data_IF_074655617334
#
_entry.id   IF_074655617334
#
_cell.length_a   1.000
_cell.length_b   1.000
_cell.length_c   1.000
_cell.angle_alpha   90.00
_cell.angle_beta   90.00
_cell.angle_gamma   90.00
#
_symmetry.space_group_name_H-M   'P 1'
#
loop_
_entity.id
_entity.type
_entity.pdbx_description
1 polymer ?
#
# COMPACT_ATOMS: atom_id res chain seq x y z
N UNK A 1 -9.62 -16.92 11.49
CA UNK A 1 -10.84 -16.56 10.49
C UNK A 1 -10.08 -16.26 9.10
N UNK A 2 -10.97 -16.82 8.78
CA UNK A 2 -10.87 -16.96 6.44
C UNK A 2 -11.40 -15.95 6.04
N UNK A 3 -10.37 -15.41 6.11
CA UNK A 3 -9.79 -13.96 5.15
C UNK A 3 -10.08 -14.21 3.61
N UNK A 4 -11.38 -14.39 3.20
CA UNK A 4 -11.43 -14.44 1.86
C UNK A 4 -12.86 -13.36 1.48
N UNK A 5 -11.72 -12.53 0.89
CA UNK A 5 -13.11 -11.48 0.80
C UNK A 5 -14.12 -11.54 -0.33
N UNK A 6 -15.46 -12.13 0.02
CA UNK A 6 -16.65 -11.95 -0.13
C UNK A 6 -17.15 -10.71 -1.58
N UNK A 7 -16.64 -9.83 -1.24
CA UNK A 7 -17.03 -8.11 -2.01
C UNK A 7 -15.53 -8.32 -2.26
N UNK A 8 -15.46 -7.26 -3.56
CA UNK A 8 -14.08 -6.23 -4.06
C UNK A 8 -13.80 -5.32 -3.10
N UNK A 9 -15.22 -4.08 -2.79
CA UNK A 9 -14.95 -3.06 -2.24
C UNK A 9 -15.96 -3.44 -1.25
N UNK A 10 -15.43 -3.33 -0.04
CA UNK A 10 -16.17 -3.13 1.33
C UNK A 10 -16.20 -1.85 2.00
N UNK A 11 -17.45 -0.88 1.76
CA UNK A 11 -17.63 0.82 2.49
C UNK A 11 -18.29 1.24 2.97
N UNK A 12 -18.81 1.95 3.83
CA UNK A 12 -19.86 2.14 4.37
C UNK A 12 -20.79 3.67 3.28
N UNK A 13 -22.02 3.73 3.43
CA UNK A 13 -22.58 3.89 2.66
C UNK A 13 -22.08 5.74 2.24
N UNK A 14 -21.62 6.60 3.66
CA UNK A 14 -20.95 7.83 3.48
C UNK A 14 -19.69 7.61 2.19
N UNK A 15 -19.04 7.03 3.03
CA UNK A 15 -17.42 6.41 1.78
C UNK A 15 -17.35 6.91 0.39
N UNK A 16 -18.70 5.66 0.08
CA UNK A 16 -19.25 5.36 -0.97
C UNK A 16 -20.03 6.51 -1.72
N UNK A 17 -20.55 7.19 -0.89
CA UNK A 17 -21.40 8.20 -2.06
C UNK A 17 -20.37 9.22 -1.79
N UNK A 18 -19.63 9.72 -1.11
CA UNK A 18 -18.23 10.98 -1.60
C UNK A 18 -17.44 10.29 -2.53
N UNK A 19 -16.78 8.70 -2.68
CA UNK A 19 -16.49 8.27 -3.82
C UNK A 19 -16.94 8.65 -5.70
N UNK A 20 -18.96 8.34 -5.13
CA UNK A 20 -19.34 8.74 -6.14
C UNK A 20 -19.82 10.10 -7.28
N UNK A 21 -19.78 10.65 -5.96
CA UNK A 21 -19.54 12.36 -6.32
C UNK A 21 -18.23 13.18 -6.51
N UNK A 22 -17.29 12.46 -6.25
CA UNK A 22 -15.28 13.36 -6.36
C UNK A 22 -15.82 12.73 -7.72
N UNK A 23 -15.95 11.07 -8.28
CA UNK A 23 -16.10 10.60 -9.93
C UNK A 23 -17.01 11.40 -11.00
N UNK A 24 -18.06 12.02 -10.06
CA UNK A 24 -18.91 12.64 -11.10
C UNK A 24 -18.45 13.95 -11.33
N UNK A 25 -17.45 14.75 -10.76
CA UNK A 25 -17.36 15.79 -10.28
C UNK A 25 -15.64 16.04 -10.94
N UNK A 26 -15.03 14.80 -10.70
CA UNK A 26 -13.74 14.98 -11.29
C UNK A 26 -13.50 15.62 -12.48
N UNK A 27 -12.35 16.88 -12.22
CA UNK A 27 -11.98 17.19 -13.83
C UNK A 27 -10.39 17.37 -13.36
N UNK A 28 -9.75 16.45 -14.22
CA UNK A 28 -8.39 16.36 -14.62
C UNK A 28 -7.81 14.75 -15.12
N UNK A 29 -6.71 14.53 -14.69
CA UNK A 29 -6.46 13.57 -15.72
C UNK A 29 -6.70 12.39 -15.85
N UNK A 30 -7.81 11.81 -16.34
CA UNK A 30 -8.52 9.69 -16.39
C UNK A 30 -7.96 9.06 -15.56
N UNK A 31 -6.70 8.97 -15.79
CA UNK A 31 -5.51 8.04 -15.72
C UNK A 31 -5.08 7.80 -14.23
N UNK A 32 -5.27 9.42 -13.79
CA UNK A 32 -5.41 9.55 -12.24
C UNK A 32 -6.54 8.90 -11.51
N UNK A 33 -7.47 9.23 -12.10
CA UNK A 33 -8.64 8.59 -11.40
C UNK A 33 -8.95 7.35 -11.78
N UNK A 34 -8.06 6.77 -12.58
CA UNK A 34 -8.70 5.06 -12.63
C UNK A 34 -7.75 4.98 -11.64
N UNK A 35 -6.44 5.45 -11.64
CA UNK A 35 -5.09 4.76 -10.97
C UNK A 35 -5.58 4.51 -8.90
N UNK A 36 -6.63 5.89 -9.06
CA UNK A 36 -6.93 6.31 -7.76
C UNK A 36 -8.13 4.84 -7.35
N UNK A 37 -8.76 5.00 -8.02
CA UNK A 37 -10.36 3.64 -7.91
C UNK A 37 -9.05 2.14 -7.73
N UNK A 38 -7.90 1.92 -8.95
CA UNK A 38 -7.69 0.46 -8.33
C UNK A 38 -6.71 0.59 -7.25
N UNK A 39 -6.11 1.36 -6.54
CA UNK A 39 -5.16 1.53 -5.65
C UNK A 39 -6.44 1.69 -4.20
N UNK A 40 -7.70 1.79 -4.36
CA UNK A 40 -8.99 1.64 -3.45
C UNK A 40 -9.02 0.58 -3.08
N UNK A 41 -8.92 -0.52 -4.30
CA UNK A 41 -8.85 -1.64 -4.73
C UNK A 41 -8.14 -3.01 -4.04
N UNK A 42 -7.13 -2.18 -4.47
CA UNK A 42 -5.52 -3.23 -3.79
C UNK A 42 -5.71 -2.51 -2.05
N UNK A 43 -5.99 -1.92 -1.77
CA UNK A 43 -6.13 -1.19 -0.22
C UNK A 43 -6.87 -2.10 0.70
N UNK A 44 -8.00 -2.43 0.25
CA UNK A 44 -9.14 -3.54 0.53
C UNK A 44 -8.47 -4.97 0.34
N UNK A 45 -8.01 -5.43 -0.76
CA UNK A 45 -7.51 -6.31 -1.20
C UNK A 45 -6.07 -6.72 0.31
N UNK A 46 -5.04 -5.64 0.27
CA UNK A 46 -3.80 -6.10 1.17
C UNK A 46 -3.70 -5.02 2.05
N UNK A 47 -4.42 -3.69 2.55
CA UNK A 47 -4.50 -3.27 3.49
C UNK A 47 -3.64 -1.97 2.88
N UNK A 48 -3.71 -0.73 3.64
CA UNK A 48 -3.02 0.48 3.17
C UNK A 48 -1.72 0.54 3.53
N UNK A 49 -1.41 0.00 4.09
CA UNK A 49 0.51 -0.21 4.18
C UNK A 49 0.96 -0.57 2.98
N UNK A 50 0.60 -1.36 2.34
CA UNK A 50 1.00 -2.10 0.94
C UNK A 50 0.57 -0.97 0.00
N UNK A 51 -0.11 -0.10 0.10
CA UNK A 51 -0.43 0.95 -1.05
C UNK A 51 0.79 1.82 -0.87
N UNK A 52 1.14 2.30 0.99
CA UNK A 52 2.18 3.57 0.78
C UNK A 52 4.13 2.69 0.75
N UNK A 53 3.81 1.68 0.66
CA UNK A 53 4.90 0.67 -0.10
C UNK A 53 4.99 0.79 -1.80
N UNK A 54 3.73 0.98 -2.32
CA UNK A 54 3.60 0.93 -3.28
C UNK A 54 4.07 2.50 -4.04
N UNK A 55 3.24 3.27 -3.50
CA UNK A 55 3.39 4.56 -3.78
C UNK A 55 4.27 5.69 -3.06
N UNK A 56 4.34 6.64 -4.04
CA UNK A 56 4.93 7.64 -3.28
C UNK A 56 4.08 8.85 -2.50
N UNK A 57 4.75 8.96 -1.62
CA UNK A 57 3.89 9.80 -0.39
C UNK A 57 2.97 11.08 -1.42
N UNK A 58 3.43 11.87 -2.87
CA UNK A 58 2.78 12.40 -3.35
C UNK A 58 1.42 12.06 -4.05
N UNK A 59 1.86 10.60 -4.59
CA UNK A 59 0.98 9.74 -5.32
C UNK A 59 0.40 9.22 -4.83
N UNK A 60 -0.12 8.83 -3.72
CA UNK A 60 -0.65 8.45 -2.53
C UNK A 60 -1.69 9.77 -1.79
N UNK A 61 -1.25 10.84 -1.61
CA UNK A 61 -2.00 11.92 -1.32
C UNK A 61 -2.81 12.58 -2.59
N UNK A 62 -2.59 12.23 -3.88
CA UNK A 62 -3.40 12.69 -5.01
C UNK A 62 -4.05 12.01 -4.94
N UNK A 63 -4.02 10.36 -4.99
CA UNK A 63 -5.12 9.67 -4.91
C UNK A 63 -6.43 9.70 -4.21
N UNK A 64 -6.33 9.93 -2.65
CA UNK A 64 -6.71 10.33 -1.44
C UNK A 64 -7.39 10.96 -2.54
N UNK A 65 -7.28 12.70 -2.67
CA UNK A 65 -7.82 13.31 -3.09
C UNK A 65 -8.61 13.41 -3.91
N UNK A 66 -8.24 12.85 -5.07
CA UNK A 66 -9.48 12.43 -5.78
C UNK A 66 -10.59 11.86 -5.71
N UNK A 67 -10.25 10.86 -4.64
CA UNK A 67 -11.66 10.43 -4.63
C UNK A 67 -12.42 11.02 -3.32
N UNK A 68 -11.70 11.48 -2.49
CA UNK A 68 -12.62 12.41 -1.51
C UNK A 68 -12.33 11.91 0.23
N UNK A 69 -11.46 10.44 -0.35
CA UNK A 69 -11.27 9.88 1.28
C UNK A 69 -10.19 9.50 1.53
N UNK A 70 -9.61 9.18 3.01
CA UNK A 70 -8.68 8.52 3.14
C UNK A 70 -8.19 7.41 3.37
N UNK A 71 -7.21 6.48 2.75
CA UNK A 71 -6.91 4.98 2.41
C UNK A 71 -6.94 4.19 3.88
N UNK A 72 -6.32 5.17 4.99
CA UNK A 72 -6.48 4.73 6.23
C UNK A 72 -7.41 4.20 6.94
N UNK A 73 -8.46 5.11 6.32
CA UNK A 73 -9.77 4.89 7.48
C UNK A 73 -11.00 4.07 7.01
N UNK A 74 -10.69 3.64 5.63
CA UNK A 74 -11.33 2.83 4.50
C UNK A 74 -10.92 1.33 4.56
N UNK A 75 -9.65 1.64 4.28
CA UNK A 75 -9.28 -0.21 4.07
C UNK A 75 -8.46 -0.73 5.33
N UNK A 76 -8.11 -2.20 5.65
CA UNK A 76 -7.19 -2.33 6.82
C UNK A 76 -6.12 -2.26 6.97
N UNK A 77 -5.42 -1.89 8.14
CA UNK A 77 -4.30 -1.60 8.11
C UNK A 77 -3.25 -2.38 7.22
N UNK A 78 -3.45 -4.09 7.93
CA UNK A 78 -2.59 -5.03 6.53
C UNK A 78 -3.83 -6.11 6.46
N UNK A 79 -3.99 -6.89 5.39
CA UNK A 79 -5.07 -7.75 5.26
C UNK A 79 -3.88 -9.01 6.00
N UNK A 80 -4.29 -10.38 6.00
CA UNK A 80 -3.87 -11.39 5.53
C UNK A 80 -2.95 -12.00 4.01
N UNK A 81 -3.48 -11.59 3.10
CA UNK A 81 -3.27 -11.56 1.93
C UNK A 81 -2.17 -10.76 1.44
N UNK A 82 -1.91 -9.31 2.32
CA UNK A 82 -0.84 -8.34 2.25
C UNK A 82 -0.05 -9.13 2.99
N UNK A 83 -0.01 -9.46 4.28
CA UNK A 83 0.71 -10.67 5.04
C UNK A 83 1.61 -11.14 4.22
N UNK A 84 0.91 -12.09 3.06
CA UNK A 84 1.59 -13.39 2.63
C UNK A 84 1.97 -12.83 1.65
N UNK A 85 1.92 -12.04 0.74
CA UNK A 85 1.95 -11.45 -0.59
C UNK A 85 3.16 -10.39 -0.92
N UNK A 86 3.08 -9.64 0.22
CA UNK A 86 3.75 -8.68 -0.10
C UNK A 86 4.81 -8.31 0.27
N UNK A 87 6.00 -8.24 -0.33
CA UNK A 87 7.62 -8.56 0.25
C UNK A 87 8.08 -7.37 0.49
N UNK A 88 7.56 -5.92 -0.09
CA UNK A 88 8.04 -5.08 0.24
C UNK A 88 7.21 -4.82 2.05
N UNK A 89 6.48 -5.70 2.55
CA UNK A 89 5.76 -5.62 3.93
C UNK A 89 6.53 -6.12 4.55
N UNK A 90 6.86 -7.83 4.62
CA UNK A 90 7.94 -8.43 4.86
C UNK A 90 9.20 -8.11 5.05
N UNK A 91 9.63 -7.51 4.09
CA UNK A 91 11.12 -6.50 4.45
C UNK A 91 10.62 -5.28 5.43
N UNK A 92 9.67 -4.86 5.82
CA UNK A 92 9.15 -3.66 6.95
C UNK A 92 9.20 -4.71 8.11
N UNK A 93 8.54 -5.87 8.45
CA UNK A 93 8.41 -6.65 9.42
C UNK A 93 9.64 -7.24 10.01
N UNK A 94 10.69 -7.70 8.87
CA UNK A 94 11.68 -8.08 9.24
C UNK A 94 13.16 -6.81 9.84
N UNK A 95 12.92 -5.58 9.25
CA UNK A 95 13.77 -4.69 9.89
C UNK A 95 13.16 -3.94 11.21
N UNK A 96 11.94 -4.20 11.06
CA UNK A 96 11.06 -3.53 12.45
C UNK A 96 10.92 -1.96 12.55
N UNK A 97 11.16 -1.47 11.13
CA UNK A 97 10.46 -0.52 11.04
C UNK A 97 10.06 0.33 9.68
N UNK A 98 8.73 0.33 9.90
CA UNK A 98 7.95 0.48 8.24
C UNK A 98 7.89 1.41 8.14
N UNK A 99 7.92 2.72 9.06
CA UNK A 99 8.24 3.97 8.30
C UNK A 99 9.36 4.41 7.83
N UNK A 100 10.40 4.15 8.42
CA UNK A 100 11.73 3.68 7.80
C UNK A 100 12.16 3.35 6.53
N UNK A 101 11.03 2.37 5.84
CA UNK A 101 11.26 2.08 4.23
C UNK A 101 10.53 2.69 3.36
N UNK A 102 9.03 3.08 4.30
CA UNK A 102 8.16 4.03 3.43
C UNK A 102 8.72 4.96 3.24
N UNK A 103 9.71 5.67 4.02
CA UNK A 103 10.27 7.26 3.99
C UNK A 103 11.93 7.00 3.00
N UNK A 104 12.11 6.22 2.80
CA UNK A 104 13.29 5.78 1.91
C UNK A 104 14.42 5.47 3.17
N UNK A 105 14.50 6.28 4.43
CA UNK A 105 15.68 5.85 4.69
C UNK A 105 16.80 4.70 5.32
N UNK A 106 15.91 3.56 4.87
CA UNK A 106 16.36 2.03 4.93
C UNK A 106 16.79 2.02 3.27
N UNK A 107 17.23 2.23 2.12
CA UNK A 107 17.49 1.52 0.83
C UNK A 107 17.02 -0.36 0.81
N UNK A 108 16.26 -0.43 0.24
CA UNK A 108 16.63 -1.55 -0.31
C UNK A 108 17.19 -1.98 -1.85
N UNK A 109 18.10 -1.89 -1.80
CA UNK A 109 18.30 -2.14 -3.22
C UNK A 109 17.25 -3.27 -4.35
N UNK A 110 16.73 -3.07 -5.55
CA UNK A 110 16.58 -4.04 -6.15
C UNK A 110 15.17 -4.74 -5.73
N UNK A 111 14.24 -3.84 -4.78
CA UNK A 111 13.20 -4.59 -4.57
C UNK A 111 12.29 -4.62 -5.12
N UNK A 112 12.18 -4.41 -6.39
CA UNK A 112 11.27 -5.43 -7.61
C UNK A 112 11.54 -6.67 -7.86
N UNK A 113 12.63 -6.77 -7.56
CA UNK A 113 13.14 -8.56 -8.13
C UNK A 113 13.28 -9.60 -7.12
N UNK A 114 13.21 -8.78 -5.83
CA UNK A 114 12.95 -10.04 -4.86
C UNK A 114 11.97 -10.99 -5.19
N UNK A 115 11.69 -12.09 -5.00
CA UNK A 115 10.52 -13.10 -5.55
C UNK A 115 10.19 -13.70 -4.20
N UNK A 116 10.95 -13.80 -3.47
CA UNK A 116 10.65 -15.14 -2.19
C UNK A 116 11.22 -14.18 -0.87
N UNK A 117 10.98 -14.81 0.18
CA UNK A 117 11.24 -14.52 1.53
C UNK A 117 12.74 -14.83 2.28
N UNK A 118 13.27 -16.10 1.42
CA UNK A 118 14.94 -16.27 1.46
C UNK A 118 15.59 -15.27 1.20
N UNK A 119 15.08 -14.72 -0.28
CA UNK A 119 15.84 -12.95 -0.26
C UNK A 119 15.62 -11.83 0.00
N UNK A 120 14.27 -11.82 0.60
CA UNK A 120 14.28 -11.00 1.74
C UNK A 120 14.90 -10.89 3.00
N UNK A 121 15.14 -12.24 3.52
CA UNK A 121 16.38 -12.38 4.87
C UNK A 121 17.81 -11.78 4.26
N UNK A 122 17.96 -12.25 3.43
CA UNK A 122 19.55 -11.79 2.44
C UNK A 122 19.69 -10.43 2.51
N UNK A 123 18.76 -9.53 1.78
CA UNK A 123 18.95 -7.92 1.53
C UNK A 123 18.72 -7.18 3.31
N UNK A 124 18.12 -8.22 3.92
CA UNK A 124 17.81 -7.55 5.43
C UNK A 124 19.24 -7.15 5.77
N UNK A 125 19.77 -8.45 6.14
CA UNK A 125 21.20 -9.13 6.64
C UNK A 125 22.42 -8.11 5.84
N UNK A 126 22.43 -7.50 4.85
CA UNK A 126 23.02 -7.20 4.22
C UNK A 126 22.86 -5.59 4.53
N UNK A 127 21.59 -5.09 4.47
CA UNK A 127 21.39 -3.40 4.74
C UNK A 127 21.92 -3.37 6.45
N UNK A 128 21.35 -4.21 7.28
CA UNK A 128 22.33 -4.63 8.72
C UNK A 128 23.75 -4.67 8.70
N UNK A 129 24.51 -4.87 8.07
CA UNK A 129 25.65 -4.85 7.88
C UNK A 129 26.78 -4.37 7.97
N UNK A 130 25.80 -3.01 6.36
CA UNK A 130 26.20 -1.64 6.16
C UNK A 130 26.09 -0.54 7.34
N UNK A 131 24.84 -0.62 8.09
CA UNK A 131 24.77 0.42 8.71
C UNK A 131 25.58 -0.18 10.10
N UNK A 132 26.48 -1.04 10.67
CA UNK A 132 27.10 -1.80 11.51
C UNK A 132 28.60 -0.62 11.04
N UNK A 133 28.72 -0.33 9.51
CA UNK A 133 29.95 -0.43 9.40
C UNK A 133 30.68 1.35 9.68
#
# INVERSE_FOLDING_TARGET
MTDNPKQLLVLNEEDEQTILHQMREFRGIGTTLESALGALILGQYFGWRVLKLLHNPATYRRYEKALGIEFKNVCPEITEMGKKKSIGYAITEKLGSFWAVVMGKRKVPEKGMIANKEEVNKAVDQIDKEEKK
#
